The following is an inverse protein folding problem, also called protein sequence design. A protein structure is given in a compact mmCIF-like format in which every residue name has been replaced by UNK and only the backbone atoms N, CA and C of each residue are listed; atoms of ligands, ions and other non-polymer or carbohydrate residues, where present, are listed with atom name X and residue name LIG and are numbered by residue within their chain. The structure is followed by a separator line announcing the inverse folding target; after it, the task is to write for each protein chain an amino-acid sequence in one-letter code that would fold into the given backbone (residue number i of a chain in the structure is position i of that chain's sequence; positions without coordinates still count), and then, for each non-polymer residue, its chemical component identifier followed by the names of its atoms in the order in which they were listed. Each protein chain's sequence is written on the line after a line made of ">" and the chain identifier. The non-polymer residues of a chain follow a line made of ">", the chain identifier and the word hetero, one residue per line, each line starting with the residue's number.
data_IF_122308782921
#
_entry.id   IF_122308782921
#
_cell.length_a   1.000
_cell.length_b   1.000
_cell.length_c   1.000
_cell.angle_alpha   90.00
_cell.angle_beta   90.00
_cell.angle_gamma   90.00
#
_symmetry.space_group_name_H-M   'P 1'
#
loop_
_entity.id
_entity.type
_entity.pdbx_description
1 polymer ?
#
# COMPACT_ATOMS: atom_id res chain seq x y z
N UNK A 1 44.49 27.78 13.05
CA UNK A 1 44.67 26.35 13.83
C UNK A 1 43.86 26.36 14.58
N UNK A 2 42.76 25.65 14.30
CA UNK A 2 42.27 24.01 13.63
C UNK A 2 40.93 24.22 13.48
N UNK A 3 40.79 23.73 11.97
CA UNK A 3 40.62 22.94 11.27
C UNK A 3 39.14 21.59 12.00
N UNK A 4 38.10 22.05 11.59
CA UNK A 4 37.20 20.54 10.53
C UNK A 4 37.07 19.41 11.90
N UNK A 5 35.66 18.86 12.46
CA UNK A 5 35.25 17.97 12.58
C UNK A 5 33.76 17.99 11.45
N UNK A 6 33.54 18.11 10.64
CA UNK A 6 32.43 17.60 9.93
C UNK A 6 32.19 15.97 10.74
N UNK A 7 31.07 16.33 11.26
CA UNK A 7 30.83 14.18 11.72
C UNK A 7 29.44 14.13 10.60
N UNK A 8 30.11 13.45 9.56
CA UNK A 8 29.10 12.45 8.03
C UNK A 8 28.28 11.73 9.20
N UNK A 9 27.07 11.85 9.20
CA UNK A 9 25.79 10.92 9.49
C UNK A 9 26.05 10.10 8.09
N UNK A 10 26.78 9.15 7.68
CA UNK A 10 26.66 8.09 6.89
C UNK A 10 24.99 7.23 7.29
N UNK A 11 24.41 7.65 5.94
CA UNK A 11 23.30 7.34 5.59
C UNK A 11 23.30 5.62 5.37
N UNK A 12 23.28 4.75 6.02
CA UNK A 12 23.04 3.60 6.24
C UNK A 12 21.59 2.97 5.43
N UNK A 13 21.55 2.84 4.76
CA UNK A 13 20.26 2.47 4.34
C UNK A 13 20.63 0.99 3.83
N UNK A 14 20.44 0.13 5.21
CA UNK A 14 20.76 -1.13 4.91
C UNK A 14 19.56 -1.78 4.52
N UNK A 15 19.67 -2.11 2.71
CA UNK A 15 18.64 -3.31 2.29
C UNK A 15 19.20 -4.42 3.03
N UNK A 16 17.97 -4.63 3.99
CA UNK A 16 17.54 -5.71 4.55
C UNK A 16 16.80 -6.63 3.44
N UNK A 17 17.46 -6.99 2.80
CA UNK A 17 17.11 -8.40 1.77
C UNK A 17 16.62 -9.52 2.79
N UNK A 18 15.51 -9.69 3.28
CA UNK A 18 14.63 -10.74 3.73
C UNK A 18 13.55 -11.18 2.64
N UNK A 19 13.34 -12.21 2.20
CA UNK A 19 12.84 -12.78 1.16
C UNK A 19 11.27 -12.17 1.27
N UNK A 20 11.29 -10.76 0.64
CA UNK A 20 9.63 -10.40 0.74
C UNK A 20 8.94 -10.95 -0.68
N UNK A 21 7.33 -10.72 -0.12
CA UNK A 21 6.29 -11.07 -1.46
C UNK A 21 6.79 -10.33 -2.46
N UNK A 22 5.84 -10.03 -3.43
CA UNK A 22 6.44 -9.60 -4.83
C UNK A 22 5.73 -8.03 -4.84
N UNK A 23 6.26 -7.58 -4.08
CA UNK A 23 6.55 -6.30 -3.63
C UNK A 23 5.94 -5.08 -4.79
N UNK A 24 5.72 -4.09 -4.64
CA UNK A 24 5.64 -3.02 -5.86
C UNK A 24 6.39 -2.40 -6.24
N UNK A 25 7.20 -2.54 -7.49
CA UNK A 25 8.37 -2.21 -7.72
C UNK A 25 8.75 -0.87 -7.72
N UNK A 26 9.70 -0.31 -7.11
CA UNK A 26 9.91 1.06 -6.93
C UNK A 26 9.71 1.75 -8.56
N UNK A 27 9.31 3.26 -8.36
CA UNK A 27 9.44 3.65 -9.47
C UNK A 27 7.59 2.98 -10.59
N UNK A 28 7.09 2.12 -10.17
CA UNK A 28 6.00 2.06 -10.67
C UNK A 28 5.01 2.61 -10.77
N UNK A 29 3.21 2.61 -10.80
CA UNK A 29 2.45 3.78 -10.92
C UNK A 29 1.50 3.32 -9.15
N UNK A 30 2.08 1.93 -9.77
CA UNK A 30 1.17 0.95 -8.04
C UNK A 30 1.98 1.11 -6.60
N UNK A 31 3.17 1.30 -6.89
CA UNK A 31 3.81 1.75 -5.66
C UNK A 31 3.47 2.95 -5.28
N UNK A 32 3.15 4.26 -6.02
CA UNK A 32 2.99 5.78 -5.50
C UNK A 32 1.57 5.15 -5.50
N UNK A 33 1.03 4.48 -5.77
CA UNK A 33 -0.64 4.28 -5.45
C UNK A 33 -0.74 4.00 -3.67
N UNK A 34 0.06 2.66 -3.37
CA UNK A 34 0.15 2.31 -1.73
C UNK A 34 0.84 3.13 -1.25
N UNK A 35 2.34 3.61 -1.31
CA UNK A 35 3.26 4.83 -0.84
C UNK A 35 2.31 5.79 -0.60
N UNK A 36 1.49 6.09 -1.24
CA UNK A 36 1.20 7.60 -1.08
C UNK A 36 -0.60 7.59 0.13
N UNK A 37 -1.06 5.92 -0.09
CA UNK A 37 -2.32 5.67 0.37
C UNK A 37 -1.93 5.58 1.91
N UNK A 38 -0.88 4.58 1.92
CA UNK A 38 -0.17 4.21 3.30
C UNK A 38 0.23 5.76 4.13
N UNK A 39 1.40 6.60 3.20
CA UNK A 39 1.83 7.98 4.15
C UNK A 39 0.03 8.87 4.49
N UNK A 40 -1.01 8.64 3.90
CA UNK A 40 -1.90 9.35 3.92
C UNK A 40 -2.93 8.89 5.01
N UNK A 41 -2.91 7.65 5.25
CA UNK A 41 -4.00 7.45 5.94
C UNK A 41 -2.72 6.43 7.39
N UNK A 42 -1.99 7.14 7.71
CA UNK A 42 -0.66 6.62 8.29
C UNK A 42 -1.13 5.16 8.79
N UNK A 43 -0.59 4.39 7.84
CA UNK A 43 -0.70 2.77 7.40
C UNK A 43 0.56 2.35 7.94
N UNK A 44 0.79 1.04 8.92
CA UNK A 44 2.04 1.15 8.97
C UNK A 44 2.94 -0.07 8.34
N UNK A 45 3.87 0.02 7.62
CA UNK A 45 3.97 -1.14 6.83
C UNK A 45 4.58 -2.42 7.18
N UNK A 46 3.83 -3.45 6.43
CA UNK A 46 4.30 -4.88 7.17
C UNK A 46 4.40 -5.78 5.73
N UNK A 47 4.96 -6.77 6.08
CA UNK A 47 5.31 -7.98 5.67
C UNK A 47 3.60 -8.27 4.83
N UNK A 48 4.02 -8.76 3.79
CA UNK A 48 3.07 -9.09 2.83
C UNK A 48 3.04 -11.34 2.85
N UNK A 49 2.32 -11.72 3.81
CA UNK A 49 2.40 -13.27 3.47
C UNK A 49 1.75 -13.98 2.22
N UNK A 50 1.57 -12.85 1.48
CA UNK A 50 1.10 -13.77 -0.44
C UNK A 50 2.24 -13.40 -1.58
N UNK A 51 1.87 -14.54 -2.38
CA UNK A 51 2.83 -14.30 -3.41
C UNK A 51 1.88 -14.60 -4.44
N UNK A 52 1.97 -14.14 -5.82
CA UNK A 52 1.76 -14.06 -7.44
C UNK A 52 3.12 -13.69 -8.12
N UNK A 53 2.49 -14.34 -9.26
CA UNK A 53 3.84 -13.81 -10.25
C UNK A 53 3.25 -12.81 -11.26
N UNK A 54 1.83 -12.29 -11.14
CA UNK A 54 1.24 -11.44 -11.78
C UNK A 54 0.49 -10.22 -10.84
N UNK A 55 0.61 -10.43 -9.61
CA UNK A 55 -0.41 -9.68 -8.74
C UNK A 55 1.10 -9.15 -7.49
N UNK A 56 0.84 -7.81 -7.52
CA UNK A 56 2.12 -7.26 -6.71
C UNK A 56 0.98 -6.95 -5.26
N UNK A 57 1.44 -6.79 -4.11
CA UNK A 57 1.04 -6.26 -2.83
C UNK A 57 2.24 -5.51 -2.58
N UNK A 58 1.27 -5.13 -1.38
CA UNK A 58 1.71 -4.02 -0.14
C UNK A 58 0.60 -4.35 0.61
N UNK A 59 1.44 -4.14 2.37
CA UNK A 59 0.71 -4.80 3.65
C UNK A 59 0.93 -3.87 4.57
N UNK A 60 -0.41 -3.56 5.26
CA UNK A 60 0.00 -3.13 6.66
C UNK A 60 -0.82 -3.07 7.77
N UNK A 61 -0.74 -2.26 8.72
CA UNK A 61 -1.69 -1.64 9.53
C UNK A 61 -1.99 -0.56 9.73
N UNK A 62 -3.65 -0.35 9.77
CA UNK A 62 -4.61 0.31 10.25
C UNK A 62 -5.43 0.01 11.54
N UNK A 63 -4.63 0.81 12.85
CA UNK A 63 -5.19 0.84 13.64
C UNK A 63 -6.61 1.52 14.23
N UNK A 64 -7.85 1.41 13.36
CA UNK A 64 -9.17 2.23 13.07
C UNK A 64 -9.86 1.04 12.94
N UNK A 65 -11.09 1.13 12.93
CA UNK A 65 -12.52 0.48 12.26
C UNK A 65 -12.39 0.58 10.50
N UNK A 66 -12.90 -0.76 10.22
CA UNK A 66 -13.38 -0.87 8.53
C UNK A 66 -13.79 0.34 8.18
N UNK A 67 -15.04 0.76 8.91
CA UNK A 67 -15.71 2.02 8.51
C UNK A 67 -14.76 3.28 7.63
N UNK A 68 -13.91 3.61 9.31
CA UNK A 68 -13.01 4.39 8.79
C UNK A 68 -12.12 3.90 7.69
N UNK A 69 -11.36 3.09 7.52
CA UNK A 69 -10.48 2.52 6.44
C UNK A 69 -11.27 3.00 5.47
N UNK A 70 -12.82 2.42 4.70
CA UNK A 70 -13.15 2.92 3.33
C UNK A 70 -13.64 4.02 3.70
N UNK A 71 -13.76 4.81 4.32
CA UNK A 71 -14.35 6.46 4.31
C UNK A 71 -12.90 7.27 4.03
N UNK A 72 -11.47 7.28 4.61
CA UNK A 72 -10.32 7.26 4.39
C UNK A 72 -9.73 7.05 3.22
N UNK A 73 -9.67 5.95 2.67
CA UNK A 73 -9.54 5.19 0.99
C UNK A 73 -10.28 6.21 0.19
N UNK A 74 -11.62 6.11 -0.02
CA UNK A 74 -12.25 7.22 -0.37
C UNK A 74 -12.15 8.62 -0.83
N UNK A 75 -11.70 8.98 0.48
CA UNK A 75 -11.01 10.75 0.73
C UNK A 75 -10.28 10.66 -0.35
N UNK A 76 -9.13 10.03 0.35
CA UNK A 76 -7.50 9.79 -0.54
C UNK A 76 -7.59 9.74 -1.97
N UNK A 77 -8.19 8.48 -2.52
CA UNK A 77 -8.86 7.98 -3.83
C UNK A 77 -9.45 9.23 -4.71
N UNK A 78 -10.31 10.18 -3.99
CA UNK A 78 -10.82 11.26 -4.65
C UNK A 78 -9.93 12.43 -4.81
N UNK A 79 -9.05 12.54 -4.13
CA UNK A 79 -8.11 13.72 -3.67
C UNK A 79 -6.71 13.31 -4.63
N UNK A 80 -6.35 12.32 -4.11
CA UNK A 80 -4.89 12.07 -4.71
C UNK A 80 -4.37 11.49 -5.88
N UNK A 81 -5.93 11.02 -6.06
CA UNK A 81 -5.90 9.29 -7.29
C UNK A 81 -7.07 9.41 -8.32
N UNK A 82 -7.43 10.61 -8.92
CA UNK A 82 -8.52 10.56 -9.37
C UNK A 82 -8.56 9.75 -10.71
N UNK A 83 -7.20 9.02 -11.70
CA UNK A 83 -7.31 8.35 -12.80
C UNK A 83 -8.16 6.70 -12.06
N UNK A 84 -8.32 6.53 -10.67
CA UNK A 84 -8.58 4.95 -10.18
C UNK A 84 -10.26 5.72 -9.95
N UNK A 85 -11.00 4.66 -10.70
CA UNK A 85 -12.23 4.90 -10.80
C UNK A 85 -13.08 3.41 -9.62
N UNK A 86 -13.86 3.44 -9.16
CA UNK A 86 -14.17 2.78 -8.15
C UNK A 86 -15.44 1.63 -8.96
N UNK A 87 -15.03 -0.09 -8.33
CA UNK A 87 -15.97 -0.98 -9.44
C UNK A 87 -16.91 -1.58 -8.60
N UNK A 88 -16.04 -2.27 -7.64
CA UNK A 88 -17.12 -2.88 -6.90
C UNK A 88 -16.53 -2.96 -5.18
N UNK A 89 -17.41 -3.34 -4.73
CA UNK A 89 -17.16 -3.27 -3.39
C UNK A 89 -17.88 -4.99 -2.43
N UNK A 90 -17.29 -5.57 -1.99
CA UNK A 90 -17.63 -7.35 -1.59
C UNK A 90 -16.70 -7.39 -0.36
N UNK A 91 -17.42 -8.34 0.37
CA UNK A 91 -17.57 -8.32 2.25
C UNK A 91 -17.44 -9.69 2.24
N UNK A 92 -16.67 -10.34 3.26
CA UNK A 92 -16.71 -11.99 3.65
C UNK A 92 -17.26 -12.35 5.39
N UNK A 93 -17.87 -13.00 5.25
CA UNK A 93 -18.61 -13.69 6.60
C UNK A 93 -16.91 -13.44 8.10
N UNK A 94 -15.67 -13.01 7.85
CA UNK A 94 -14.70 -13.22 8.58
C UNK A 94 -14.47 -11.36 8.68
N UNK A 95 -15.52 -10.55 7.96
CA UNK A 95 -14.98 -8.93 8.36
C UNK A 95 -14.57 -8.89 7.16
N UNK A 96 -13.84 -9.30 6.78
CA UNK A 96 -12.68 -8.51 5.46
C UNK A 96 -13.76 -7.90 4.58
N UNK A 97 -13.29 -6.41 3.98
CA UNK A 97 -14.28 -5.81 3.29
C UNK A 97 -13.15 -5.51 2.41
N UNK A 98 -13.23 -5.69 0.84
CA UNK A 98 -12.60 -5.41 -0.25
C UNK A 98 -13.21 -4.22 -0.80
N UNK A 99 -12.35 -3.31 -1.67
CA UNK A 99 -12.67 -2.63 -2.45
C UNK A 99 -11.69 -2.28 -3.61
N UNK A 100 -12.33 -2.77 -4.90
CA UNK A 100 -12.16 -2.47 -6.43
C UNK A 100 -12.18 -1.22 -6.65
N UNK A 101 -10.73 -0.92 -7.53
CA UNK A 101 -10.63 0.33 -8.35
C UNK A 101 -9.66 -0.41 -9.53
N UNK A 102 -10.30 0.12 -10.81
CA UNK A 102 -9.84 0.42 -12.11
C UNK A 102 -8.96 1.80 -12.76
N UNK A 103 -8.02 1.38 -12.76
CA UNK A 103 -7.07 2.47 -13.61
C UNK A 103 -6.74 2.15 -15.08
N UNK A 104 -5.94 2.68 -15.84
CA UNK A 104 -5.87 2.58 -17.12
C UNK A 104 -4.92 1.70 -17.45
N UNK A 105 -4.00 1.02 -16.81
CA UNK A 105 -2.62 -0.12 -16.91
C UNK A 105 -3.42 -0.86 -15.99
N UNK A 106 -4.45 -1.31 -14.91
CA UNK A 106 -4.56 -2.54 -13.71
C UNK A 106 -6.11 -2.09 -13.11
N UNK A 107 -6.01 -3.00 -12.03
CA UNK A 107 -6.73 -2.94 -11.27
C UNK A 107 -6.23 -2.93 -9.95
N UNK A 108 -6.79 -2.05 -8.93
CA UNK A 108 -6.50 -2.43 -7.66
C UNK A 108 -7.49 -2.71 -6.82
N UNK A 109 -6.92 -3.56 -5.67
CA UNK A 109 -8.08 -3.89 -4.56
C UNK A 109 -7.52 -3.87 -3.59
N UNK A 110 -8.17 -2.49 -2.45
CA UNK A 110 -7.39 -2.46 -1.07
C UNK A 110 -8.58 -3.39 0.02
N UNK A 111 -7.65 -4.04 0.81
CA UNK A 111 -8.88 -5.47 1.29
C UNK A 111 -8.23 -4.77 2.81
N UNK A 112 -9.16 -5.07 4.22
CA UNK A 112 -9.14 -4.95 5.25
C UNK A 112 -9.99 -5.73 5.95
N UNK A 113 -8.99 -6.29 7.01
CA UNK A 113 -9.55 -7.42 7.55
C UNK A 113 -10.23 -6.68 9.47
N UNK A 114 -10.86 -7.56 9.83
CA UNK A 114 -11.02 -7.21 11.31
C UNK A 114 -9.85 -6.80 12.23
N UNK A 115 -8.94 -7.65 12.16
CA UNK A 115 -8.25 -7.20 12.85
C UNK A 115 -7.23 -5.75 12.32
N UNK A 116 -7.52 -5.11 12.02
CA UNK A 116 -6.57 -4.17 10.86
C UNK A 116 -5.34 -3.96 10.16
N UNK A 117 -5.37 -5.44 9.76
CA UNK A 117 -4.42 -5.49 8.64
C UNK A 117 -5.25 -5.51 7.32
N UNK A 118 -3.83 -4.67 6.35
CA UNK A 118 -4.37 -4.26 4.60
C UNK A 118 -3.43 -4.98 4.44
N UNK A 119 -4.41 -5.24 2.84
CA UNK A 119 -3.65 -5.05 1.58
C UNK A 119 -4.52 -4.85 0.59
N UNK A 120 -2.95 -4.16 -0.29
CA UNK A 120 -3.24 -3.09 -1.39
C UNK A 120 -2.82 -3.98 -2.36
N UNK A 121 -3.80 -4.74 -3.48
CA UNK A 121 -3.34 -5.82 -4.49
C UNK A 121 -3.25 -4.77 -5.97
N UNK A 122 -2.69 -5.13 -6.38
CA UNK A 122 -2.53 -4.48 -8.34
C UNK A 122 -2.33 -5.83 -9.04
N UNK A 123 -3.19 -5.62 -9.90
CA UNK A 123 -3.20 -6.81 -11.21
C UNK A 123 -3.02 -5.99 -12.32
N UNK A 124 -1.88 -5.73 -13.32
CA UNK A 124 -2.08 -5.19 -14.61
C UNK A 124 -2.92 -5.83 -15.76
N UNK A 125 -3.39 -4.89 -16.66
CA UNK A 125 -3.96 -5.37 -17.63
C UNK A 125 -2.89 -6.47 -18.74
N UNK A 126 -3.25 -7.55 -19.55
CA UNK A 126 -2.60 -7.98 -20.37
C UNK A 126 -2.80 -7.55 -21.83
#
# INVERSE_FOLDING_TARGET
>A
MRLLKLLSVILLITALNLGFSKEMETGSEQFYVAQGLFLSLNIEPAECSLEDDYVNFACGWFASSVQLFQESVNAHISQELPGLTPTSDWFNNAGTVVRAYTSSTGSYLFAYNADGFIVVAFTPYQ
#
